data_IF_043284056993
#
_entry.id   IF_043284056993
#
_cell.length_a   1.000
_cell.length_b   1.000
_cell.length_c   1.000
_cell.angle_alpha   90.00
_cell.angle_beta   90.00
_cell.angle_gamma   90.00
#
_symmetry.space_group_name_H-M   'P 1'
#
loop_
_entity.id
_entity.type
_entity.pdbx_description
1 polymer ?
#
# COMPACT_ATOMS: atom_id res chain seq x y z
N UNK A 1 33.26 7.31 -12.05
CA UNK A 1 32.54 7.61 -10.90
C UNK A 1 31.26 7.43 -11.60
N UNK A 2 30.45 6.86 -11.02
CA UNK A 2 29.55 6.86 -9.75
C UNK A 2 28.97 5.64 -9.76
N UNK A 3 29.24 4.84 -8.30
CA UNK A 3 28.88 3.98 -7.85
C UNK A 3 27.33 4.13 -7.49
N UNK A 4 26.00 3.90 -7.54
CA UNK A 4 24.78 2.94 -7.37
C UNK A 4 24.46 1.99 -6.19
N UNK A 5 24.35 2.52 -5.24
CA UNK A 5 24.25 0.76 -4.40
C UNK A 5 22.62 0.05 -4.62
N UNK A 6 22.95 -1.14 -5.21
CA UNK A 6 21.96 -2.07 -5.70
C UNK A 6 21.84 -2.64 -5.16
N UNK A 7 21.70 -3.19 -3.58
CA UNK A 7 21.63 -4.60 -2.80
C UNK A 7 20.52 -4.47 -1.44
N UNK A 8 20.55 -2.71 -1.12
CA UNK A 8 19.38 -2.57 0.36
C UNK A 8 17.57 -1.86 -0.60
N UNK A 9 17.58 -2.06 -2.00
CA UNK A 9 16.56 -1.71 -2.26
C UNK A 9 15.36 -2.71 -2.34
N UNK A 10 15.29 -4.32 -2.27
CA UNK A 10 14.45 -4.79 -2.44
C UNK A 10 13.35 -5.54 -1.59
N UNK A 11 13.25 -4.44 -0.63
CA UNK A 11 11.70 -4.74 0.28
C UNK A 11 11.06 -3.12 0.72
N UNK A 12 10.18 -2.93 -0.23
CA UNK A 12 9.27 -1.99 -0.61
C UNK A 12 7.61 -2.30 -0.42
N UNK A 13 6.99 -1.27 0.20
CA UNK A 13 5.20 -1.44 -0.10
C UNK A 13 5.01 -1.04 -1.11
N UNK A 14 3.84 -2.11 -2.17
CA UNK A 14 3.75 -2.34 -3.61
C UNK A 14 2.33 -2.81 -3.42
N UNK A 15 1.68 -2.67 -4.94
CA UNK A 15 0.37 -3.12 -4.93
C UNK A 15 0.75 -4.78 -5.68
N UNK A 16 -0.36 -5.95 -5.17
CA UNK A 16 0.25 -7.39 -5.63
C UNK A 16 -0.68 -7.10 -6.54
N UNK A 17 -2.24 -6.89 -6.54
CA UNK A 17 -3.12 -7.12 -7.14
C UNK A 17 -3.82 -5.50 -6.81
N UNK A 18 -4.66 -5.06 -8.53
CA UNK A 18 -5.42 -4.18 -8.47
C UNK A 18 -6.28 -4.65 -8.47
N UNK A 19 -7.90 -4.39 -7.49
CA UNK A 19 -9.28 -4.33 -8.74
C UNK A 19 -10.00 -2.78 -9.16
N UNK A 20 -9.08 -3.31 -10.20
CA UNK A 20 -9.47 -1.76 -11.26
C UNK A 20 -8.54 -1.15 -11.60
N UNK A 21 -8.57 0.27 -12.15
CA UNK A 21 -7.32 0.96 -12.57
C UNK A 21 -6.54 1.87 -11.84
N UNK A 22 -5.20 1.89 -11.66
CA UNK A 22 -4.51 2.28 -10.58
C UNK A 22 -4.15 3.64 -12.07
N UNK A 23 -4.17 4.78 -10.98
CA UNK A 23 -4.02 6.20 -11.51
C UNK A 23 -2.55 6.82 -11.08
N UNK A 24 -2.57 6.60 -9.65
CA UNK A 24 -1.01 6.51 -9.29
C UNK A 24 -0.60 5.56 -7.84
N UNK A 25 0.77 5.39 -7.71
CA UNK A 25 1.42 4.61 -6.68
C UNK A 25 2.52 5.05 -6.51
N UNK A 26 3.18 4.75 -5.58
CA UNK A 26 5.09 4.98 -5.12
C UNK A 26 4.61 4.88 -3.62
N UNK A 27 6.22 4.56 -3.25
CA UNK A 27 7.17 4.65 -2.04
C UNK A 27 8.41 5.57 -1.81
N UNK A 28 7.79 6.22 -0.85
CA UNK A 28 9.33 6.89 -0.56
C UNK A 28 10.30 6.50 0.69
N UNK A 29 11.49 6.29 0.19
CA UNK A 29 12.21 5.53 1.41
C UNK A 29 12.57 6.18 2.13
N UNK A 30 12.71 7.81 1.92
CA UNK A 30 12.98 8.57 2.78
C UNK A 30 12.21 8.85 3.95
N UNK A 31 10.88 8.87 3.94
CA UNK A 31 9.82 8.91 4.91
C UNK A 31 9.32 7.60 4.77
N UNK A 32 9.46 6.54 4.49
CA UNK A 32 8.62 4.74 4.46
C UNK A 32 7.29 5.88 4.21
N UNK A 33 6.98 6.76 3.24
CA UNK A 33 5.63 6.91 2.70
C UNK A 33 4.87 5.93 1.58
N UNK A 34 4.08 5.36 1.47
CA UNK A 34 3.33 4.03 0.56
C UNK A 34 2.22 4.95 0.45
N UNK A 35 1.82 5.36 -1.03
CA UNK A 35 0.42 5.51 -1.67
C UNK A 35 -0.21 4.79 -2.53
N UNK A 36 -1.21 4.96 -2.68
CA UNK A 36 -1.90 4.33 -4.09
C UNK A 36 -3.53 4.99 -4.15
N UNK A 37 -3.66 4.90 -5.20
CA UNK A 37 -5.00 5.85 -5.67
C UNK A 37 -5.49 4.96 -7.14
N UNK A 38 -6.67 4.27 -7.26
CA UNK A 38 -6.82 3.67 -8.40
C UNK A 38 -8.79 3.93 -8.32
N UNK A 39 -9.27 3.18 -9.39
CA UNK A 39 -10.30 3.86 -9.81
C UNK A 39 -10.81 2.54 -9.65
N UNK A 40 -12.16 1.89 -8.80
CA UNK A 40 -12.26 0.49 -8.53
C UNK A 40 -13.11 0.35 -9.99
N UNK A 41 -13.12 -0.90 -10.28
CA UNK A 41 -13.70 -1.59 -11.57
C UNK A 41 -15.15 -1.46 -10.97
N UNK A 42 -16.24 -1.78 -12.33
CA UNK A 42 -17.55 -1.59 -11.85
C UNK A 42 -18.42 -2.76 -11.96
N UNK A 43 -17.30 -4.02 -12.03
CA UNK A 43 -17.91 -5.33 -12.71
C UNK A 43 -17.12 -6.13 -11.68
N UNK A 44 -16.10 -6.25 -10.85
CA UNK A 44 -15.64 -6.96 -9.70
C UNK A 44 -15.48 -6.13 -8.57
N UNK A 45 -15.82 -7.43 -7.60
CA UNK A 45 -15.51 -6.93 -5.87
C UNK A 45 -14.17 -7.77 -5.60
N UNK A 46 -13.53 -7.77 -6.72
CA UNK A 46 -11.94 -8.45 -5.93
C UNK A 46 -11.80 -7.86 -5.11
N UNK A 47 -10.69 -8.16 -4.16
CA UNK A 47 -9.85 -7.42 -3.37
C UNK A 47 -8.63 -6.49 -4.12
N UNK A 48 -8.03 -5.40 -3.41
CA UNK A 48 -6.87 -4.74 -4.00
C UNK A 48 -5.78 -5.42 -2.56
N UNK A 49 -4.65 -6.18 -3.04
CA UNK A 49 -4.09 -6.93 -2.32
C UNK A 49 -2.50 -5.69 -2.71
N UNK A 50 -1.91 -5.55 -1.11
CA UNK A 50 -1.01 -4.15 -1.03
C UNK A 50 0.27 -5.14 -0.26
N UNK A 51 1.12 -5.75 -0.77
CA UNK A 51 2.29 -6.11 0.50
C UNK A 51 3.07 -4.88 1.19
N UNK A 52 2.70 -5.08 2.54
CA UNK A 52 3.21 -3.87 3.75
C UNK A 52 4.54 -4.77 4.51
N UNK A 53 6.12 -4.57 4.36
CA UNK A 53 6.59 -5.34 5.01
C UNK A 53 7.24 -4.88 6.03
N UNK A 54 6.10 -4.72 7.34
CA UNK A 54 5.89 -3.80 8.51
C UNK A 54 7.05 -4.07 9.60
N UNK A 55 7.31 -5.80 9.48
CA UNK A 55 8.93 -5.99 10.17
C UNK A 55 10.44 -5.50 10.16
N UNK A 56 10.05 -4.30 8.79
CA UNK A 56 11.38 -3.95 8.28
C UNK A 56 11.08 -2.45 8.22
N UNK A 57 10.07 -1.77 7.71
CA UNK A 57 10.12 -0.24 7.75
C UNK A 57 8.74 0.34 8.77
N UNK A 58 7.92 -0.74 9.89
CA UNK A 58 7.20 -0.64 10.55
C UNK A 58 7.29 -0.96 11.81
N UNK A 59 8.66 -1.10 12.80
CA UNK A 59 8.83 -1.91 13.96
C UNK A 59 7.77 -1.31 14.63
N UNK A 60 7.20 0.04 14.73
CA UNK A 60 6.23 1.05 15.84
C UNK A 60 4.72 0.96 15.24
N UNK A 61 5.17 0.04 14.05
CA UNK A 61 3.35 0.05 13.47
C UNK A 61 3.42 1.06 12.61
N UNK A 62 2.12 0.74 11.58
CA UNK A 62 2.03 2.16 10.70
C UNK A 62 0.74 2.84 10.78
N UNK A 63 -0.11 4.01 10.29
CA UNK A 63 -1.18 4.68 10.67
C UNK A 63 -1.17 4.12 8.73
N UNK A 64 -2.56 4.26 8.80
CA UNK A 64 -3.00 3.80 7.65
C UNK A 64 -4.53 5.12 7.58
N UNK A 65 -4.62 5.91 6.44
CA UNK A 65 -5.17 6.73 5.93
C UNK A 65 -6.15 6.02 4.48
N UNK A 66 -7.36 6.20 4.90
CA UNK A 66 -7.92 5.02 3.59
C UNK A 66 -9.45 5.50 3.41
N UNK A 67 -9.72 5.58 1.97
CA UNK A 67 -10.69 6.24 1.85
C UNK A 67 -11.48 5.43 0.35
N UNK A 68 -12.65 5.02 0.63
CA UNK A 68 -13.43 5.24 -0.71
C UNK A 68 -13.36 3.17 -0.21
N UNK A 69 -12.52 2.42 0.13
CA UNK A 69 -12.83 1.09 1.05
C UNK A 69 -12.25 0.89 2.18
N UNK A 70 -12.66 -0.26 2.36
CA UNK A 70 -12.59 -0.90 3.62
C UNK A 70 -11.30 -1.25 3.94
N UNK A 71 -10.30 -1.86 5.11
CA UNK A 71 -8.99 -2.50 5.05
C UNK A 71 -8.93 -3.68 6.04
N UNK A 72 -8.26 -4.78 5.75
CA UNK A 72 -7.50 -5.72 7.11
C UNK A 72 -6.43 -6.04 6.23
N UNK A 73 -5.68 -5.76 7.92
CA UNK A 73 -3.73 -6.49 7.64
C UNK A 73 -3.63 -7.58 8.11
N UNK A 74 -2.98 -8.35 7.35
CA UNK A 74 -2.76 -9.69 8.18
C UNK A 74 -1.14 -9.71 8.30
N UNK A 75 -0.41 -9.60 9.39
CA UNK A 75 0.83 -9.22 9.51
C UNK A 75 1.92 -10.37 9.71
N UNK A 76 1.51 -11.59 9.66
CA UNK A 76 2.16 -12.49 9.61
C UNK A 76 2.25 -12.95 7.62
N UNK A 77 1.35 -12.39 7.54
CA UNK A 77 1.95 -12.11 5.56
C UNK A 77 2.20 -11.18 5.00
N UNK A 78 2.23 -10.16 5.97
CA UNK A 78 2.79 -8.46 5.74
C UNK A 78 2.10 -8.05 4.33
N UNK A 79 0.48 -8.43 4.62
CA UNK A 79 -0.41 -8.22 3.77
C UNK A 79 -1.44 -7.09 3.91
N UNK A 80 -1.77 -5.87 3.22
CA UNK A 80 -2.96 -5.11 3.18
C UNK A 80 -4.04 -5.27 2.15
N UNK A 81 -5.11 -5.61 2.42
CA UNK A 81 -5.86 -6.26 1.75
C UNK A 81 -7.29 -4.98 1.50
N UNK A 82 -7.46 -4.24 0.24
CA UNK A 82 -8.68 -3.74 0.33
C UNK A 82 -9.93 -4.07 -0.37
N UNK A 83 -10.94 -3.83 0.82
CA UNK A 83 -12.38 -4.19 0.04
C UNK A 83 -13.20 -3.13 -0.41
N UNK A 84 -14.16 -3.16 -1.50
CA UNK A 84 -15.25 -2.08 -1.54
C UNK A 84 -15.93 -3.09 -2.76
N UNK A 85 -16.85 -1.97 -2.84
CA UNK A 85 -18.10 -2.20 -3.84
C UNK A 85 -17.56 -1.93 -5.16
N UNK A 86 -18.08 -2.76 -6.30
CA UNK A 86 -17.94 -2.65 -7.35
C UNK A 86 -18.78 -1.29 -7.89
N UNK A 87 -18.62 -0.23 -7.52
CA UNK A 87 -19.33 1.23 -7.88
C UNK A 87 -18.40 2.03 -8.92
N UNK A 88 -17.40 1.89 -9.10
CA UNK A 88 -16.35 3.03 -10.28
C UNK A 88 -16.00 3.59 -9.39
N UNK A 89 -16.15 4.01 -7.98
CA UNK A 89 -15.47 5.42 -7.26
C UNK A 89 -13.83 5.70 -6.83
N UNK A 90 -13.69 6.06 -6.62
CA UNK A 90 -11.88 6.23 -6.41
C UNK A 90 -11.73 5.43 -5.06
N UNK A 91 -10.28 4.87 -4.74
CA UNK A 91 -9.81 4.68 -3.65
C UNK A 91 -8.60 5.27 -3.47
N UNK A 92 -7.95 6.12 -2.33
CA UNK A 92 -7.15 6.74 -1.84
C UNK A 92 -6.73 5.77 -0.66
N UNK A 93 -5.74 5.28 -0.79
CA UNK A 93 -4.67 4.75 0.81
C UNK A 93 -3.52 5.37 1.06
N UNK A 94 -2.84 5.55 1.71
CA UNK A 94 -1.65 6.36 2.37
C UNK A 94 -1.39 4.88 3.47
N UNK A 95 0.09 4.85 3.52
CA UNK A 95 0.51 4.25 4.51
C UNK A 95 1.77 5.19 5.17
N UNK A 96 1.78 5.21 6.26
CA UNK A 96 2.90 6.53 6.71
C UNK A 96 3.06 5.56 8.20
N UNK A 97 4.80 5.50 8.69
CA UNK A 97 5.05 5.13 9.74
C UNK A 97 4.13 5.57 10.71
N UNK A 98 4.11 5.20 11.94
CA UNK A 98 3.77 5.59 13.24
C UNK A 98 4.96 6.22 13.67
N UNK A 99 4.74 7.34 14.37
CA UNK A 99 6.06 7.96 15.04
C UNK A 99 5.40 7.32 16.42
N UNK A 100 6.78 6.87 17.24
CA UNK A 100 6.68 6.65 18.38
C UNK A 100 6.22 7.72 19.72
N UNK A 101 5.23 8.10 20.13
CA UNK A 101 5.29 8.87 21.16
C UNK A 101 5.56 8.37 22.28
#
# INVERSE_FOLDING_TARGET
GREKPKVDLLVRAYPRAIAGTPIAFGFDPDTRRFHLTYRKDRETTLPTEIHLPVSRHYPEGFTLEISGAEASFDEARSLLTLFHEADGGLVRVTVLPQNGS
#
